data_IF_974094118342
#
_entry.id   IF_974094118342
#
_cell.length_a   1.000
_cell.length_b   1.000
_cell.length_c   1.000
_cell.angle_alpha   90.00
_cell.angle_beta   90.00
_cell.angle_gamma   90.00
#
_symmetry.space_group_name_H-M   'P 1'
#
loop_
_entity.id
_entity.type
_entity.pdbx_description
1 polymer ?
#
# COMPACT_ATOMS: atom_id res chain seq x y z
N UNK A 1 11.83 17.57 -6.32
CA UNK A 1 10.74 18.25 -6.21
C UNK A 1 10.04 19.33 -7.09
N UNK A 2 9.20 19.00 -8.11
CA UNK A 2 8.52 19.48 -9.44
C UNK A 2 7.42 20.35 -9.02
N UNK A 3 7.10 20.61 -7.82
CA UNK A 3 5.90 21.61 -7.04
C UNK A 3 6.41 22.93 -7.76
N UNK A 4 7.37 23.87 -7.56
CA UNK A 4 8.03 24.99 -8.39
C UNK A 4 7.66 25.18 -9.39
N UNK A 5 7.64 24.19 -10.43
CA UNK A 5 6.88 24.30 -12.26
C UNK A 5 5.84 23.88 -12.26
N UNK A 6 4.63 24.10 -11.19
CA UNK A 6 3.74 24.09 -11.28
C UNK A 6 2.70 25.10 -11.07
N UNK A 7 3.84 26.58 -10.64
CA UNK A 7 2.86 27.81 -10.36
C UNK A 7 3.72 28.66 -10.95
N UNK A 8 3.01 30.17 -11.21
CA UNK A 8 3.38 31.00 -11.83
C UNK A 8 4.38 31.73 -11.33
N UNK A 9 4.87 31.70 -10.22
CA UNK A 9 6.14 32.01 -9.54
C UNK A 9 6.97 31.70 -10.02
N UNK A 10 7.64 30.87 -10.47
CA UNK A 10 8.17 29.96 -10.67
C UNK A 10 8.50 29.25 -11.94
N UNK A 11 7.61 30.00 -13.00
CA UNK A 11 7.46 29.51 -14.59
C UNK A 11 8.58 29.60 -14.82
N UNK A 12 9.28 28.50 -15.54
CA UNK A 12 10.84 28.84 -16.34
C UNK A 12 10.16 29.13 -17.90
N UNK A 13 11.10 29.63 -18.27
CA UNK A 13 10.72 30.20 -19.99
C UNK A 13 11.19 29.45 -20.95
N UNK A 14 11.75 27.96 -20.36
CA UNK A 14 11.55 26.82 -21.48
C UNK A 14 10.97 25.72 -21.19
N UNK A 15 10.13 25.04 -22.51
CA UNK A 15 9.34 24.31 -22.18
C UNK A 15 9.61 22.84 -21.49
N UNK A 16 10.73 22.60 -21.70
CA UNK A 16 11.55 21.38 -20.97
C UNK A 16 11.08 20.83 -19.48
N UNK A 17 10.60 21.88 -18.58
CA UNK A 17 9.79 21.92 -17.37
C UNK A 17 8.74 20.60 -17.89
N UNK A 18 7.71 20.41 -19.08
CA UNK A 18 6.57 20.17 -19.21
C UNK A 18 7.15 18.64 -19.74
N UNK A 19 8.06 18.18 -19.63
CA UNK A 19 8.53 16.42 -20.28
C UNK A 19 7.40 15.42 -19.70
N UNK A 20 6.68 15.87 -18.20
CA UNK A 20 6.06 14.83 -17.52
C UNK A 20 4.42 14.31 -18.37
N UNK A 21 4.41 15.13 -19.40
CA UNK A 21 2.80 14.77 -20.42
C UNK A 21 3.04 13.08 -21.14
N UNK A 22 4.23 12.90 -21.01
CA UNK A 22 4.94 11.65 -22.13
C UNK A 22 4.88 10.52 -20.90
N UNK A 23 4.31 9.97 -21.09
CA UNK A 23 3.76 8.50 -20.76
C UNK A 23 4.80 7.42 -20.57
N UNK A 24 5.42 7.27 -19.26
CA UNK A 24 6.54 6.32 -19.73
C UNK A 24 6.10 4.87 -19.85
N UNK A 25 7.04 4.11 -20.54
CA UNK A 25 6.66 2.62 -21.36
C UNK A 25 7.27 1.99 -19.87
N UNK A 26 7.81 2.47 -18.52
CA UNK A 26 8.28 1.73 -17.30
C UNK A 26 8.02 2.63 -16.40
N UNK A 27 8.11 2.15 -15.35
CA UNK A 27 8.11 2.92 -14.52
C UNK A 27 8.76 2.21 -12.78
N UNK A 28 9.78 2.82 -12.20
CA UNK A 28 10.50 1.91 -11.19
C UNK A 28 10.06 1.90 -10.45
N UNK A 29 8.70 2.40 -9.54
CA UNK A 29 7.73 2.58 -8.39
C UNK A 29 7.38 1.23 -9.20
N UNK A 30 6.90 0.83 -10.42
CA UNK A 30 5.58 -0.07 -10.64
C UNK A 30 6.67 -1.71 -9.80
N UNK A 31 8.40 -1.65 -10.81
CA UNK A 31 8.89 -2.86 -9.92
C UNK A 31 9.46 -2.70 -8.56
N UNK A 32 9.75 -1.67 -8.12
CA UNK A 32 9.85 -1.62 -6.50
C UNK A 32 8.98 -2.37 -5.65
N UNK A 33 7.52 -1.23 -6.42
CA UNK A 33 6.29 -2.18 -5.29
C UNK A 33 5.98 -3.48 -5.36
N UNK A 34 6.26 -4.30 -6.33
CA UNK A 34 5.66 -5.26 -6.82
C UNK A 34 7.08 -6.55 -6.07
N UNK A 35 8.41 -5.68 -6.38
CA UNK A 35 9.31 -6.66 -5.38
C UNK A 35 8.97 -6.91 -3.74
N UNK A 36 8.32 -5.30 -3.41
CA UNK A 36 8.15 -5.30 -2.09
C UNK A 36 6.99 -6.73 -1.92
N UNK A 37 5.81 -6.23 -2.12
CA UNK A 37 5.18 -7.33 -2.40
C UNK A 37 5.56 -8.75 -2.25
N UNK A 38 5.94 -9.34 -3.30
CA UNK A 38 6.84 -10.45 -3.13
C UNK A 38 7.65 -10.86 -1.98
N UNK A 39 8.20 -9.85 -1.39
CA UNK A 39 9.25 -10.32 -0.17
C UNK A 39 8.12 -10.53 0.76
N UNK A 40 7.11 -9.49 1.07
CA UNK A 40 6.04 -9.59 2.31
C UNK A 40 5.10 -11.35 1.87
N UNK A 41 4.85 -11.80 0.59
CA UNK A 41 4.20 -13.12 0.54
C UNK A 41 5.28 -14.06 0.25
N UNK A 42 6.29 -13.96 0.28
CA UNK A 42 7.63 -14.74 0.73
C UNK A 42 7.71 -15.47 2.13
N UNK A 43 7.98 -13.94 2.93
CA UNK A 43 7.74 -14.36 4.58
C UNK A 43 6.30 -14.73 5.33
N UNK A 44 5.27 -14.35 4.22
CA UNK A 44 4.03 -15.22 5.28
C UNK A 44 3.56 -16.20 4.33
N UNK A 45 4.18 -16.88 3.52
CA UNK A 45 4.67 -18.27 2.92
C UNK A 45 5.27 -19.21 3.95
N UNK A 46 6.69 -18.95 4.67
CA UNK A 46 6.94 -19.74 5.67
C UNK A 46 7.25 -19.15 6.75
N UNK A 47 6.62 -18.42 7.27
CA UNK A 47 6.89 -17.80 8.55
C UNK A 47 6.32 -19.00 9.64
N UNK A 48 5.52 -19.92 9.52
CA UNK A 48 4.44 -20.80 9.85
C UNK A 48 5.60 -22.30 9.98
N UNK A 49 6.03 -22.24 9.40
CA UNK A 49 7.24 -23.48 9.33
C UNK A 49 8.36 -23.28 10.40
N UNK A 50 8.83 -21.97 10.89
CA UNK A 50 10.00 -21.01 11.52
C UNK A 50 9.52 -21.46 13.01
N UNK A 51 10.05 -22.18 14.08
CA UNK A 51 10.36 -21.95 15.14
C UNK A 51 10.46 -20.97 16.09
N UNK A 52 9.07 -20.01 16.78
CA UNK A 52 9.43 -18.97 17.17
C UNK A 52 8.11 -19.34 17.88
N UNK A 53 8.56 -18.22 18.89
CA UNK A 53 7.17 -17.77 20.05
C UNK A 53 5.85 -17.56 19.05
N UNK A 54 4.25 -17.53 19.47
CA UNK A 54 3.50 -17.15 18.53
C UNK A 54 3.01 -15.58 18.50
N UNK A 55 3.75 -14.99 19.79
CA UNK A 55 3.26 -13.22 19.47
C UNK A 55 4.62 -12.94 18.80
N UNK A 56 5.75 -13.85 18.10
CA UNK A 56 6.83 -12.65 17.54
C UNK A 56 6.52 -13.10 16.00
N UNK A 57 5.76 -14.81 15.83
CA UNK A 57 5.14 -15.00 14.05
C UNK A 57 4.15 -14.35 13.91
N UNK A 58 3.17 -13.56 14.80
CA UNK A 58 1.98 -12.37 14.87
C UNK A 58 2.38 -11.65 14.70
N UNK A 59 3.67 -10.99 15.44
CA UNK A 59 4.33 -9.56 14.30
C UNK A 59 4.86 -9.67 13.84
N UNK A 60 5.51 -10.45 13.34
CA UNK A 60 6.04 -10.46 11.51
C UNK A 60 5.20 -10.72 10.85
N UNK A 61 4.34 -11.73 10.91
CA UNK A 61 3.26 -11.29 10.28
C UNK A 61 2.25 -10.34 9.44
N UNK A 62 2.27 -9.69 10.84
CA UNK A 62 1.70 -8.62 10.93
C UNK A 62 2.35 -7.31 9.99
N UNK A 63 3.97 -7.23 10.40
CA UNK A 63 4.15 -6.47 9.56
C UNK A 63 4.52 -6.77 7.59
N UNK A 64 4.32 -8.15 7.30
CA UNK A 64 4.45 -8.28 6.01
C UNK A 64 2.56 -7.94 5.94
N UNK A 65 1.68 -8.10 6.13
CA UNK A 65 0.37 -7.60 5.81
C UNK A 65 0.81 -6.11 5.83
N UNK A 66 1.18 -5.33 6.77
CA UNK A 66 1.28 -3.91 6.68
C UNK A 66 2.00 -3.24 5.11
N UNK A 67 3.50 -3.84 5.11
CA UNK A 67 4.07 -3.66 3.60
C UNK A 67 3.51 -3.77 2.53
N UNK A 68 2.35 -5.33 2.56
CA UNK A 68 2.20 -6.02 1.31
C UNK A 68 0.92 -4.25 0.83
N UNK A 69 -0.10 -4.39 2.23
CA UNK A 69 -0.81 -3.18 1.97
C UNK A 69 -0.79 -1.60 1.75
N UNK A 70 0.50 -1.44 2.18
CA UNK A 70 1.39 -0.24 1.99
C UNK A 70 1.78 0.09 0.29
N UNK A 71 2.45 -0.90 0.00
CA UNK A 71 2.33 -1.01 -1.24
C UNK A 71 1.45 -1.62 -2.30
N UNK A 72 0.36 -1.96 -1.74
CA UNK A 72 -0.62 -2.37 -3.07
C UNK A 72 -1.53 -0.69 -2.97
N UNK A 73 -1.58 0.00 -1.95
CA UNK A 73 -1.60 1.65 -2.00
C UNK A 73 -1.22 2.29 -2.77
N UNK A 74 0.39 2.31 -2.44
CA UNK A 74 1.14 2.72 -3.75
C UNK A 74 0.91 3.01 -4.84
N UNK A 75 1.05 1.47 -5.17
CA UNK A 75 0.39 1.06 -6.55
C UNK A 75 -0.84 2.05 -7.40
N UNK A 76 -1.81 1.11 -6.10
CA UNK A 76 -3.21 2.20 -6.71
C UNK A 76 -3.40 3.72 -7.01
N UNK A 77 -2.34 4.62 -5.78
CA UNK A 77 -2.27 5.66 -5.16
C UNK A 77 -1.97 6.42 -6.90
N UNK A 78 -0.70 5.95 -7.58
CA UNK A 78 -0.16 6.72 -8.55
C UNK A 78 -0.64 6.01 -9.73
N UNK A 79 -1.13 4.64 -9.91
CA UNK A 79 -1.17 3.99 -11.68
C UNK A 79 -3.05 3.83 -11.85
N UNK A 80 -3.35 3.76 -10.35
CA UNK A 80 -4.51 3.07 -10.57
C UNK A 80 -5.08 1.75 -10.08
N UNK A 81 -5.80 1.17 -11.76
CA UNK A 81 -6.08 -0.07 -11.49
C UNK A 81 -4.73 -0.85 -11.75
N UNK A 82 -4.20 -2.28 -10.70
CA UNK A 82 -3.18 -2.76 -10.93
C UNK A 82 -3.91 -4.56 -10.52
N UNK A 83 -2.75 -4.98 -10.17
CA UNK A 83 -3.11 -6.48 -9.84
C UNK A 83 -2.70 -6.58 -8.39
N UNK A 84 -3.65 -7.26 -7.48
CA UNK A 84 -3.66 -7.85 -6.23
C UNK A 84 -3.11 -9.08 -6.03
N UNK A 85 -1.48 -9.31 -5.70
CA UNK A 85 -0.51 -9.85 -5.69
C UNK A 85 -0.45 -10.54 -3.94
N UNK A 86 -1.10 -11.95 -3.43
CA UNK A 86 -1.10 -12.07 -1.99
C UNK A 86 -0.39 -13.53 -2.15
N UNK A 87 0.48 -14.02 -3.05
CA UNK A 87 1.47 -15.30 -3.15
C UNK A 87 2.63 -14.99 -3.76
N UNK A 88 3.48 -15.57 -3.69
CA UNK A 88 4.31 -16.12 -4.25
C UNK A 88 4.38 -16.11 -5.61
N UNK A 89 4.43 -15.48 -6.92
CA UNK A 89 4.14 -16.13 -8.06
C UNK A 89 5.10 -16.55 -8.96
N UNK A 90 4.65 -17.56 -9.58
CA UNK A 90 5.64 -18.61 -10.42
C UNK A 90 5.80 -17.69 -12.05
N UNK A 91 6.65 -18.43 -12.77
CA UNK A 91 6.07 -18.26 -14.51
C UNK A 91 4.85 -18.94 -14.87
N UNK A 92 3.96 -19.47 -13.96
CA UNK A 92 2.51 -20.62 -14.45
C UNK A 92 1.51 -19.53 -14.01
N UNK A 93 1.77 -18.52 -13.35
CA UNK A 93 0.85 -17.47 -13.10
C UNK A 93 0.41 -16.20 -13.97
N UNK A 94 -0.01 -17.30 -15.57
CA UNK A 94 0.18 -15.99 -16.61
C UNK A 94 -1.06 -15.94 -16.89
N UNK A 95 -2.66 -15.46 -15.66
CA UNK A 95 -3.66 -14.82 -15.69
C UNK A 95 -3.13 -13.69 -14.83
N UNK A 96 -2.23 -13.93 -13.61
CA UNK A 96 -2.31 -12.23 -12.84
C UNK A 96 -0.89 -11.62 -13.77
N UNK A 97 0.15 -12.16 -14.43
CA UNK A 97 1.66 -11.65 -15.08
C UNK A 97 1.31 -10.97 -16.50
N UNK A 98 -0.28 -11.55 -16.80
CA UNK A 98 -0.52 -11.04 -18.89
C UNK A 98 -1.55 -10.91 -18.57
N UNK A 99 -2.65 -10.74 -17.55
CA UNK A 99 -4.22 -10.51 -17.83
C UNK A 99 -4.33 -9.01 -17.74
N UNK A 100 -5.81 -8.55 -17.17
CA UNK A 100 -6.11 -7.14 -17.27
C UNK A 100 -5.83 -6.96 -15.51
N UNK A 101 -5.63 -5.68 -15.21
CA UNK A 101 -5.56 -5.07 -14.15
C UNK A 101 -6.78 -5.03 -13.40
N UNK A 102 -6.62 -5.56 -12.08
CA UNK A 102 -7.84 -5.17 -11.37
C UNK A 102 -8.34 -3.83 -11.23
N UNK A 103 -9.73 -3.62 -10.79
CA UNK A 103 -9.96 -2.59 -10.34
C UNK A 103 -9.65 -1.66 -8.99
N UNK A 104 -9.59 -0.94 -9.23
CA UNK A 104 -8.88 -0.18 -7.71
C UNK A 104 -9.51 0.01 -6.64
N UNK A 105 -11.05 -0.18 -6.89
CA UNK A 105 -11.72 -0.65 -5.52
C UNK A 105 -11.31 -1.77 -4.59
N UNK A 106 -11.48 -3.10 -5.86
CA UNK A 106 -11.14 -3.92 -5.17
C UNK A 106 -10.27 -4.20 -4.40
N UNK A 107 -9.16 -3.79 -5.12
CA UNK A 107 -7.68 -3.77 -4.43
C UNK A 107 -7.47 -3.16 -3.19
N UNK A 108 -8.47 -2.08 -2.85
CA UNK A 108 -8.02 -1.25 -2.23
C UNK A 108 -9.14 -1.62 -0.91
N UNK A 109 -9.99 -2.75 -1.12
CA UNK A 109 -10.60 -3.73 -0.24
C UNK A 109 -9.87 -4.35 0.64
N UNK A 110 -9.06 -5.28 -0.49
CA UNK A 110 -7.96 -5.94 0.18
C UNK A 110 -7.08 -5.13 0.76
N UNK A 111 -6.57 -3.93 0.18
CA UNK A 111 -5.57 -3.12 1.54
C UNK A 111 -6.24 -2.90 2.33
N UNK A 112 -7.36 -2.59 2.46
CA UNK A 112 -7.61 -2.39 3.83
C UNK A 112 -7.84 -3.98 5.29
N UNK A 113 -8.38 -4.71 4.23
CA UNK A 113 -8.23 -6.15 5.09
C UNK A 113 -6.37 -6.48 5.24
N UNK A 114 -5.69 -6.22 4.76
CA UNK A 114 -4.59 -6.13 5.32
C UNK A 114 -4.10 -5.41 6.33
N UNK A 115 -4.36 -3.92 6.47
CA UNK A 115 -3.97 -3.35 7.26
C UNK A 115 -4.75 -3.51 8.89
N UNK A 116 -6.28 -4.16 8.09
CA UNK A 116 -6.70 -4.46 9.92
C UNK A 116 -6.31 -5.35 10.23
N UNK A 117 -5.63 -6.34 9.78
CA UNK A 117 -5.10 -8.03 10.16
C UNK A 117 -3.72 -7.28 10.81
N UNK A 118 -2.64 -6.60 9.96
CA UNK A 118 -2.28 -6.09 11.18
C UNK A 118 -1.87 -5.34 12.31
N UNK A 119 -3.09 -3.91 12.23
CA UNK A 119 -3.38 -3.57 13.17
C UNK A 119 -4.03 -4.54 14.67
N UNK A 120 -4.63 -6.00 14.15
CA UNK A 120 -5.48 -6.47 15.38
C UNK A 120 -4.35 -7.33 15.95
N UNK A 121 -3.52 -8.00 15.39
CA UNK A 121 -2.48 -8.92 15.63
C UNK A 121 -1.03 -8.48 15.66
N UNK A 122 -0.60 -7.45 15.72
CA UNK A 122 1.01 -6.64 15.90
C UNK A 122 1.11 -7.03 17.24
N UNK A 123 0.11 -6.49 18.51
CA UNK A 123 0.46 -6.71 19.63
C UNK A 123 1.54 -5.46 20.33
N UNK A 124 1.92 -5.75 21.56
CA UNK A 124 2.36 -5.04 22.17
C UNK A 124 3.65 -4.77 22.12
N UNK A 125 4.63 -5.59 20.79
CA UNK A 125 5.66 -5.83 20.45
C UNK A 125 6.19 -4.60 20.12
N UNK A 126 7.34 -3.79 21.05
CA UNK A 126 8.29 -2.41 20.47
C UNK A 126 6.93 -1.49 20.48
N UNK A 127 6.10 -1.26 21.54
CA UNK A 127 4.83 -0.37 21.31
C UNK A 127 5.88 0.80 22.17
N UNK A 128 6.71 0.91 22.89
CA UNK A 128 7.47 1.93 23.51
C UNK A 128 8.69 2.50 22.82
N UNK A 129 9.12 1.37 21.50
CA UNK A 129 10.19 2.09 20.33
C UNK A 129 9.96 3.25 19.53
N UNK A 130 10.89 3.53 19.26
CA UNK A 130 10.75 5.21 18.44
C UNK A 130 11.69 5.04 17.28
N UNK A 131 12.28 3.87 17.04
CA UNK A 131 12.60 3.10 15.64
C UNK A 131 12.23 2.22 14.98
N UNK A 132 11.28 1.37 15.58
CA UNK A 132 11.17 0.32 15.01
C UNK A 132 9.17 0.18 14.66
N UNK A 133 9.02 -0.55 13.73
CA UNK A 133 7.41 -0.66 13.66
C UNK A 133 6.69 -1.19 14.96
N UNK A 134 5.15 -0.71 15.14
CA UNK A 134 5.03 -1.16 16.21
C UNK A 134 3.41 -0.95 15.95
N UNK A 135 2.33 -1.34 16.69
CA UNK A 135 0.92 -0.99 16.31
C UNK A 135 0.23 0.57 16.38
N UNK A 136 0.99 1.28 16.93
CA UNK A 136 1.07 2.95 16.63
C UNK A 136 1.59 3.35 15.39
N UNK A 137 2.29 2.91 14.53
CA UNK A 137 2.84 3.41 13.77
C UNK A 137 2.06 2.28 12.76
N UNK A 138 1.49 1.31 12.65
CA UNK A 138 0.57 0.45 12.06
C UNK A 138 -0.89 1.24 11.90
N UNK A 139 -1.23 1.76 12.92
CA UNK A 139 -2.59 2.63 13.25
C UNK A 139 -2.84 3.71 12.39
N UNK A 140 -1.15 4.36 12.34
CA UNK A 140 -1.14 6.25 12.27
C UNK A 140 -0.76 6.05 10.20
N UNK A 141 0.10 4.30 10.02
CA UNK A 141 -0.56 4.07 8.46
C UNK A 141 -1.57 4.01 7.99
N UNK A 142 -2.50 2.97 8.82
CA UNK A 142 -3.73 2.58 8.41
C UNK A 142 -4.61 4.02 8.22
N UNK A 143 -4.84 4.89 9.53
CA UNK A 143 -5.51 6.01 9.15
C UNK A 143 -5.59 6.69 8.16
N UNK A 144 -3.71 7.21 7.47
CA UNK A 144 -3.78 7.93 6.52
C UNK A 144 -4.16 7.32 5.15
N UNK A 145 -4.30 6.22 5.08
CA UNK A 145 -4.77 5.55 4.13
C UNK A 145 -6.45 5.27 3.80
N UNK A 146 -6.76 5.29 4.93
CA UNK A 146 -8.92 5.29 5.02
C UNK A 146 -8.70 7.05 5.04
N UNK A 147 -8.16 7.80 5.05
CA UNK A 147 -8.56 9.28 5.24
C UNK A 147 -8.21 9.37 3.45
N UNK A 148 -6.81 9.04 3.00
CA UNK A 148 -6.66 9.40 1.62
C UNK A 148 -8.21 8.94 0.51
N UNK A 149 -7.80 7.41 0.63
CA UNK A 149 -9.11 6.51 0.38
C UNK A 149 -10.59 7.14 -0.08
N UNK A 150 -11.04 7.77 1.44
CA UNK A 150 -12.24 7.87 1.70
C UNK A 150 -12.45 9.16 1.27
N UNK A 151 -11.56 10.09 1.35
CA UNK A 151 -11.81 11.16 0.22
C UNK A 151 -11.79 11.26 -1.00
N UNK A 152 -11.02 10.40 -1.21
CA UNK A 152 -10.85 9.97 -3.08
C UNK A 152 -12.61 9.24 -3.47
N UNK A 153 -12.76 8.52 -2.61
CA UNK A 153 -14.13 7.63 -2.61
C UNK A 153 -15.29 9.05 -2.75
N UNK A 154 -15.25 9.48 -1.84
CA UNK A 154 -16.41 10.95 -1.79
C UNK A 154 -16.08 11.85 -2.85
N UNK A 155 -15.28 12.37 -3.46
CA UNK A 155 -15.00 13.13 -4.61
C UNK A 155 -14.86 12.78 -5.74
N UNK A 156 -14.63 11.58 -6.08
CA UNK A 156 -14.41 10.99 -7.45
C UNK A 156 -15.30 9.91 -7.83
N UNK A 157 -15.72 8.94 -6.76
CA UNK A 157 -16.57 7.89 -6.98
C UNK A 157 -18.25 7.82 -6.44
N UNK A 158 -18.21 8.88 -5.71
CA UNK A 158 -19.61 9.21 -4.98
C UNK A 158 -19.84 8.24 -4.27
N UNK A 159 -19.35 7.38 -3.86
CA UNK A 159 -19.71 5.95 -3.28
C UNK A 159 -18.52 5.09 -2.19
N UNK A 160 -19.09 4.91 -1.30
CA UNK A 160 -18.34 4.04 -0.26
C UNK A 160 -17.27 4.71 0.47
N UNK A 161 -17.17 5.76 0.88
CA UNK A 161 -16.13 6.74 1.61
C UNK A 161 -16.62 6.42 2.93
N UNK A 162 -17.95 6.01 3.83
CA UNK A 162 -18.11 5.78 4.90
C UNK A 162 -17.38 4.63 5.37
N UNK A 163 -17.24 3.81 4.27
CA UNK A 163 -16.46 2.31 4.61
C UNK A 163 -15.47 2.49 5.18
N UNK A 164 -14.49 3.48 4.78
CA UNK A 164 -12.90 3.81 5.10
C UNK A 164 -13.28 4.74 5.98
N UNK A 165 -14.25 5.57 5.83
CA UNK A 165 -14.15 6.80 7.47
C UNK A 165 -14.20 5.65 8.97
N UNK A 166 -14.90 5.33 8.33
CA UNK A 166 -15.52 4.14 10.28
C UNK A 166 -14.19 3.31 10.19
N UNK A 167 -13.32 2.78 9.12
CA UNK A 167 -12.34 2.01 9.55
C UNK A 167 -11.15 2.41 9.90
N UNK A 168 -10.98 3.87 9.98
CA UNK A 168 -9.91 4.86 10.30
C UNK A 168 -10.25 4.90 11.85
N UNK A 169 -8.75 4.55 12.70
CA UNK A 169 -8.77 4.45 13.83
C UNK A 169 -9.19 5.77 15.08
N UNK A 170 -10.56 5.97 15.53
CA UNK A 170 -10.98 6.76 16.24
C UNK A 170 -10.07 7.47 17.48
N UNK A 171 -8.59 7.47 17.30
CA UNK A 171 -7.85 8.25 18.27
C UNK A 171 -6.41 9.48 17.02
N UNK A 172 -7.19 10.49 17.39
CA UNK A 172 -6.74 11.54 16.73
C UNK A 172 -7.02 12.36 17.43
#
# INVERSE_FOLDING_TARGET
>A
FYFPNLNDNQAVTGLSGWNFKNVSASDGTWNACYTEIRRANILLKHIDDVDMPAASKNYYKSLAYLYRGWQHFCLVRKFGDCYWVDKELTTEDATILYGKRQNRNEVMDKVLEDLNYAVANMGEKNASSRTAYNVHVANAIKSRICLFEGTYAKYHLKDNAQKYWEKAPSHY
#
